data_IF_753676674047
#
_entry.id   IF_753676674047
#
_cell.length_a   1.000
_cell.length_b   1.000
_cell.length_c   1.000
_cell.angle_alpha   90.00
_cell.angle_beta   90.00
_cell.angle_gamma   90.00
#
_symmetry.space_group_name_H-M   'P 1'
#
loop_
_entity.id
_entity.type
_entity.pdbx_description
1 polymer ?
#
# COMPACT_ATOMS: atom_id res chain seq x y z
N UNK A 1 8.61 -15.79 -23.43
CA UNK A 1 8.66 -14.88 -21.76
C UNK A 1 10.53 -15.77 -21.66
N UNK A 2 11.52 -15.38 -21.25
CA UNK A 2 12.82 -15.25 -21.10
C UNK A 2 12.73 -16.73 -19.42
N UNK A 3 13.60 -17.43 -19.62
CA UNK A 3 13.77 -18.59 -18.66
C UNK A 3 13.40 -18.54 -17.68
N UNK A 4 14.42 -17.19 -17.01
CA UNK A 4 14.38 -16.78 -15.63
C UNK A 4 12.58 -15.72 -14.90
N UNK A 5 11.83 -15.25 -16.35
CA UNK A 5 10.60 -14.63 -15.75
C UNK A 5 9.63 -16.06 -15.60
N UNK A 6 9.64 -17.18 -16.08
CA UNK A 6 8.88 -18.34 -16.07
C UNK A 6 9.25 -18.80 -14.69
N UNK A 7 10.60 -18.65 -14.15
CA UNK A 7 11.21 -19.68 -13.13
C UNK A 7 10.47 -18.78 -11.92
N UNK A 8 10.50 -17.36 -11.95
CA UNK A 8 10.26 -16.78 -10.98
C UNK A 8 9.02 -16.29 -10.52
N UNK A 9 7.96 -16.42 -11.43
CA UNK A 9 6.58 -16.80 -12.15
C UNK A 9 6.40 -17.49 -10.48
N UNK A 10 6.88 -19.26 -11.49
CA UNK A 10 6.34 -20.40 -11.04
C UNK A 10 6.83 -20.02 -9.47
N UNK A 11 8.08 -19.61 -8.87
CA UNK A 11 8.53 -19.54 -7.83
C UNK A 11 7.07 -18.78 -6.58
N UNK A 12 6.45 -17.28 -7.51
CA UNK A 12 5.74 -16.85 -6.99
C UNK A 12 4.23 -17.54 -6.73
N UNK A 13 3.88 -18.72 -7.49
CA UNK A 13 2.91 -19.13 -7.76
C UNK A 13 2.74 -20.60 -7.13
N UNK A 14 4.01 -21.12 -5.94
CA UNK A 14 4.11 -22.16 -5.51
C UNK A 14 4.23 -21.43 -3.93
N UNK A 15 4.63 -20.40 -3.59
CA UNK A 15 5.03 -19.61 -2.44
C UNK A 15 3.89 -18.52 -2.19
N UNK A 16 2.53 -18.44 -2.22
CA UNK A 16 1.55 -17.63 -1.79
C UNK A 16 0.81 -17.05 -0.50
N UNK A 17 2.92 -16.38 0.07
CA UNK A 17 2.79 -16.35 1.05
C UNK A 17 2.52 -14.66 1.39
N UNK A 18 1.43 -13.95 2.44
CA UNK A 18 1.44 -12.39 2.49
C UNK A 18 -0.13 -12.35 2.04
N UNK A 19 -0.28 -11.09 1.89
CA UNK A 19 -1.58 -10.67 1.17
C UNK A 19 -1.43 -10.28 -0.61
N UNK A 20 -3.16 -10.85 -1.05
CA UNK A 20 -3.10 -10.69 -2.67
C UNK A 20 -1.95 -9.11 -2.99
N UNK A 21 -2.21 -8.01 -2.58
CA UNK A 21 -1.11 -7.17 -2.95
C UNK A 21 -0.14 -7.15 -2.65
N UNK A 22 0.44 -8.17 -1.74
CA UNK A 22 1.98 -8.54 -1.36
C UNK A 22 2.30 -9.46 -2.22
N UNK A 23 1.59 -10.71 -2.78
CA UNK A 23 1.85 -11.18 -3.83
C UNK A 23 2.05 -10.83 -4.93
N UNK A 24 0.87 -9.68 -5.63
CA UNK A 24 0.95 -8.95 -6.93
C UNK A 24 2.09 -7.90 -7.02
N UNK A 25 1.89 -7.51 -5.97
CA UNK A 25 3.56 -6.50 -5.97
C UNK A 25 5.04 -7.39 -6.08
N UNK A 26 5.17 -8.78 -5.18
CA UNK A 26 6.56 -9.09 -5.12
C UNK A 26 6.74 -9.89 -6.57
N UNK A 27 5.74 -10.35 -7.62
CA UNK A 27 5.50 -10.62 -9.11
C UNK A 27 6.13 -9.68 -9.63
N UNK A 28 5.23 -8.56 -9.83
CA UNK A 28 5.67 -7.42 -10.38
C UNK A 28 7.35 -6.99 -10.22
N UNK A 29 7.85 -6.84 -9.28
CA UNK A 29 9.28 -6.56 -8.60
C UNK A 29 10.39 -7.61 -8.63
N UNK A 30 9.62 -8.52 -9.40
CA UNK A 30 10.38 -10.19 -9.64
C UNK A 30 10.41 -10.04 -11.15
N UNK A 31 9.62 -9.57 -11.61
CA UNK A 31 9.50 -9.23 -13.44
C UNK A 31 10.87 -8.15 -13.64
N UNK A 32 10.33 -7.34 -12.89
CA UNK A 32 10.89 -5.93 -13.03
C UNK A 32 12.66 -6.66 -12.94
N UNK A 33 12.88 -7.38 -11.88
CA UNK A 33 14.29 -7.78 -11.56
C UNK A 33 15.28 -9.02 -12.78
N UNK A 34 14.12 -9.54 -13.54
CA UNK A 34 14.76 -9.93 -14.66
C UNK A 34 15.21 -8.97 -15.86
N UNK A 35 14.37 -8.52 -15.94
CA UNK A 35 14.26 -7.17 -17.03
C UNK A 35 15.76 -6.34 -16.82
N UNK A 36 15.93 -5.65 -15.12
CA UNK A 36 17.17 -5.59 -14.75
C UNK A 36 18.48 -5.77 -15.16
N UNK A 37 18.52 -7.44 -15.02
CA UNK A 37 19.60 -8.20 -15.05
C UNK A 37 19.50 -8.39 -16.86
N UNK A 38 18.84 -8.51 -17.47
CA UNK A 38 18.94 -8.39 -19.05
C UNK A 38 19.84 -7.01 -19.38
N UNK A 39 19.58 -5.97 -18.96
CA UNK A 39 19.62 -4.78 -19.30
C UNK A 39 21.36 -4.47 -18.42
N UNK A 40 21.65 -5.50 -17.65
CA UNK A 40 23.06 -5.30 -16.95
C UNK A 40 23.74 -6.18 -17.54
N UNK A 41 23.27 -7.01 -19.13
CA UNK A 41 24.02 -7.73 -20.02
C UNK A 41 23.72 -9.50 -19.43
N UNK A 42 22.87 -9.91 -18.36
CA UNK A 42 23.21 -10.71 -18.37
C UNK A 42 21.87 -11.60 -18.94
N UNK A 43 22.33 -13.08 -19.68
CA UNK A 43 21.43 -13.63 -20.08
C UNK A 43 20.43 -14.66 -19.37
N UNK A 44 19.34 -13.93 -19.57
CA UNK A 44 18.18 -14.44 -19.07
C UNK A 44 17.15 -15.28 -19.65
N UNK A 45 17.66 -15.40 -20.90
CA UNK A 45 16.81 -16.56 -21.68
C UNK A 45 17.36 -18.14 -21.29
N UNK A 46 18.80 -18.04 -20.59
CA UNK A 46 19.51 -18.99 -20.02
C UNK A 46 19.16 -19.33 -19.09
N UNK A 47 19.88 -17.81 -18.16
CA UNK A 47 19.20 -18.35 -16.59
C UNK A 47 18.42 -18.52 -15.91
N UNK A 48 18.47 -19.36 -15.05
CA UNK A 48 17.94 -19.76 -13.72
C UNK A 48 17.47 -19.35 -12.58
N UNK A 49 16.20 -19.10 -12.17
CA UNK A 49 15.99 -18.41 -10.57
C UNK A 49 16.92 -19.27 -9.86
N UNK A 50 17.56 -20.79 -9.73
CA UNK A 50 18.75 -21.48 -9.11
C UNK A 50 20.30 -20.24 -9.27
N UNK A 51 20.06 -19.73 -10.32
CA UNK A 51 21.54 -19.25 -11.00
C UNK A 51 21.86 -17.85 -9.95
N UNK A 52 21.03 -17.08 -8.85
CA UNK A 52 21.33 -16.30 -8.46
C UNK A 52 22.23 -16.37 -7.42
N UNK A 53 23.14 -15.65 -7.79
CA UNK A 53 24.75 -15.30 -7.37
C UNK A 53 24.94 -13.77 -6.99
N UNK A 54 25.64 -13.69 -5.91
CA UNK A 54 26.05 -12.47 -5.73
C UNK A 54 26.68 -11.12 -6.55
N UNK A 55 26.78 -11.63 -7.76
CA UNK A 55 27.02 -10.32 -8.98
C UNK A 55 25.91 -9.77 -9.51
N UNK A 56 24.27 -10.68 -9.39
CA UNK A 56 23.63 -10.41 -9.84
C UNK A 56 23.00 -9.36 -8.74
N UNK A 57 23.56 -9.69 -7.53
CA UNK A 57 22.48 -9.04 -6.18
C UNK A 57 23.66 -7.35 -6.87
N UNK A 58 24.77 -7.53 -7.11
CA UNK A 58 25.69 -6.39 -7.16
C UNK A 58 25.03 -5.62 -8.50
N UNK A 59 24.68 -6.40 -9.49
CA UNK A 59 24.33 -5.47 -10.75
C UNK A 59 23.00 -4.85 -10.36
N UNK A 60 21.99 -5.38 -10.24
CA UNK A 60 20.55 -4.80 -9.64
C UNK A 60 20.90 -3.63 -8.78
N UNK A 61 21.81 -3.72 -7.70
CA UNK A 61 22.10 -2.85 -6.79
C UNK A 61 22.29 -1.33 -7.32
N UNK A 62 23.47 -2.08 -8.19
CA UNK A 62 24.24 -0.51 -8.99
C UNK A 62 23.25 0.16 -9.68
N UNK A 63 22.47 -0.55 -10.56
CA UNK A 63 20.90 -0.17 -11.14
C UNK A 63 20.60 1.13 -10.27
N UNK A 64 19.89 0.17 -9.47
CA UNK A 64 19.22 1.18 -8.46
C UNK A 64 19.55 2.39 -7.89
N UNK A 65 21.04 2.09 -7.71
CA UNK A 65 21.62 3.72 -7.17
C UNK A 65 21.90 4.47 -8.59
N UNK A 66 22.23 3.81 -9.51
CA UNK A 66 22.13 4.98 -10.33
C UNK A 66 20.96 5.79 -10.79
N UNK A 67 19.91 5.47 -10.68
CA UNK A 67 18.31 5.14 -11.35
C UNK A 67 18.64 6.74 -10.06
N UNK A 68 18.92 6.17 -8.94
CA UNK A 68 19.04 7.44 -7.93
C UNK A 68 17.75 7.08 -7.08
N UNK A 69 17.38 5.57 -7.46
CA UNK A 69 16.30 5.04 -6.17
C UNK A 69 16.61 5.32 -4.52
N UNK A 70 15.27 6.28 -4.29
CA UNK A 70 15.19 5.94 -2.28
C UNK A 70 15.90 5.04 -1.85
N UNK A 71 16.33 5.06 -0.42
CA UNK A 71 17.43 3.97 -0.25
C UNK A 71 16.09 3.03 0.89
N UNK A 72 14.82 3.54 0.79
CA UNK A 72 13.50 3.07 1.37
C UNK A 72 13.24 2.12 0.18
N UNK A 73 13.29 2.67 -0.82
CA UNK A 73 12.69 1.94 -2.09
C UNK A 73 13.80 0.63 -2.19
N UNK A 74 15.07 0.68 -2.51
CA UNK A 74 16.17 -0.21 -2.47
C UNK A 74 16.06 -1.16 -1.09
N UNK A 75 15.58 -0.68 0.06
CA UNK A 75 15.84 -1.89 1.10
C UNK A 75 14.06 -2.71 0.79
N UNK A 76 12.97 -2.34 0.26
CA UNK A 76 11.96 -2.73 -0.03
C UNK A 76 12.54 -3.87 -1.34
N UNK A 77 13.16 -3.37 -2.49
CA UNK A 77 13.77 -4.47 -3.53
C UNK A 77 14.62 -5.44 -2.88
N UNK A 78 15.26 -5.19 -2.21
CA UNK A 78 16.27 -6.01 -1.11
C UNK A 78 15.60 -7.30 -0.51
N UNK A 79 14.62 -6.86 -0.11
CA UNK A 79 13.38 -7.88 0.59
C UNK A 79 12.90 -8.92 -0.59
N UNK A 80 12.66 -8.57 -1.29
CA UNK A 80 12.19 -9.08 -2.33
C UNK A 80 13.59 -9.98 -2.84
N UNK A 81 14.47 -9.42 -3.23
CA UNK A 81 15.76 -10.50 -3.68
C UNK A 81 15.63 -11.44 -2.87
N UNK A 82 16.09 -10.91 -1.15
CA UNK A 82 15.97 -11.77 -0.41
C UNK A 82 15.21 -13.08 -0.28
N UNK A 83 13.67 -12.91 -0.18
CA UNK A 83 12.71 -13.54 -0.26
C UNK A 83 13.11 -14.45 -1.30
N UNK A 84 13.39 -13.95 -2.81
CA UNK A 84 13.96 -14.90 -3.96
C UNK A 84 14.88 -16.49 -3.26
N UNK A 85 16.16 -15.59 -2.92
CA UNK A 85 17.18 -16.23 -2.36
C UNK A 85 17.09 -17.14 -1.39
N UNK A 86 15.81 -17.20 -0.73
CA UNK A 86 15.26 -18.19 0.38
C UNK A 86 14.54 -19.24 -0.24
N UNK A 87 13.76 -18.54 -1.43
CA UNK A 87 12.31 -19.59 -2.01
C UNK A 87 13.46 -20.73 -2.76
N UNK A 88 14.34 -20.27 -3.18
CA UNK A 88 15.80 -21.02 -3.96
C UNK A 88 16.64 -21.84 -2.68
N UNK A 89 16.04 -22.03 -1.51
CA UNK A 89 17.18 -22.69 -0.63
C UNK A 89 19.16 -21.72 -0.70
N UNK A 90 19.07 -20.66 -1.29
CA UNK A 90 20.53 -20.09 -1.24
C UNK A 90 20.35 -18.48 -0.23
N UNK A 91 20.30 -18.30 0.78
CA UNK A 91 19.94 -17.20 1.02
C UNK A 91 21.55 -16.44 1.36
N UNK A 92 22.66 -17.33 1.20
CA UNK A 92 24.02 -16.65 1.34
C UNK A 92 24.51 -16.01 -0.20
N UNK A 93 23.62 -15.98 -1.19
CA UNK A 93 23.87 -15.24 -2.03
C UNK A 93 23.19 -13.70 -2.07
N UNK A 94 22.81 -13.14 -0.95
CA UNK A 94 22.35 -11.65 -0.91
C UNK A 94 22.72 -11.47 0.85
N UNK A 95 24.02 -10.75 0.59
CA UNK A 95 24.50 -10.18 2.20
C UNK A 95 23.82 -9.31 2.52
N UNK A 96 24.18 -8.59 4.00
CA UNK A 96 23.39 -7.86 4.61
C UNK A 96 23.24 -6.43 4.26
N UNK A 97 22.36 -5.43 4.18
CA UNK A 97 22.13 -4.39 3.78
C UNK A 97 23.33 -3.30 4.29
N UNK A 98 24.40 -4.20 5.14
CA UNK A 98 25.45 -3.10 6.04
C UNK A 98 26.72 -3.78 4.57
N UNK A 99 26.50 -4.65 4.46
CA UNK A 99 27.69 -5.34 3.71
C UNK A 99 27.86 -4.74 2.26
N UNK A 100 26.56 -4.64 1.95
CA UNK A 100 26.12 -4.26 0.21
C UNK A 100 26.15 -2.35 0.17
N UNK A 101 26.99 -1.79 1.62
CA UNK A 101 27.10 -0.34 1.59
C UNK A 101 25.23 0.51 1.54
N UNK A 102 24.41 -0.69 1.85
CA UNK A 102 23.13 0.45 1.83
C UNK A 102 22.75 1.00 2.80
N UNK A 103 22.50 2.38 2.82
CA UNK A 103 22.44 3.55 3.77
C UNK A 103 21.14 3.13 5.13
N UNK A 104 21.47 3.41 6.12
CA UNK A 104 20.14 3.50 7.19
C UNK A 104 19.13 4.42 6.43
N UNK A 105 17.67 3.72 6.72
CA UNK A 105 16.57 4.78 6.57
C UNK A 105 16.44 5.48 7.43
N UNK A 106 15.93 6.89 6.72
CA UNK A 106 15.29 7.89 7.72
C UNK A 106 13.66 7.48 7.66
N UNK A 107 13.30 7.38 8.83
CA UNK A 107 12.23 6.79 9.17
C UNK A 107 11.05 8.10 9.25
N UNK A 108 11.74 9.12 10.28
CA UNK A 108 10.60 10.31 10.18
C UNK A 108 11.77 11.65 10.05
N UNK A 109 10.86 12.45 9.29
CA UNK A 109 11.20 13.91 8.75
C UNK A 109 10.58 14.68 9.87
N UNK A 110 11.44 16.15 10.09
CA UNK A 110 10.63 17.02 10.09
C UNK A 110 9.91 18.17 9.02
N UNK A 111 10.01 17.70 8.73
CA UNK A 111 8.88 18.61 7.50
C UNK A 111 7.57 17.77 7.02
N UNK A 112 6.94 18.73 7.69
CA UNK A 112 4.92 18.51 7.51
C UNK A 112 5.01 18.40 6.03
N UNK A 113 4.76 16.98 5.72
CA UNK A 113 4.31 16.65 4.27
C UNK A 113 2.63 16.29 4.11
N UNK A 114 1.82 16.69 5.05
CA UNK A 114 0.53 16.79 4.97
C UNK A 114 -0.20 17.34 4.08
N UNK A 115 -1.09 17.60 3.27
CA UNK A 115 -1.40 18.41 2.10
C UNK A 115 -2.78 18.65 2.91
N UNK A 116 -3.03 20.07 3.42
CA UNK A 116 -4.67 20.59 3.80
C UNK A 116 -5.20 20.07 3.08
N UNK A 117 -6.48 19.93 3.74
CA UNK A 117 -7.47 19.88 2.71
C UNK A 117 -8.11 21.50 2.41
N UNK A 118 -7.69 22.39 3.08
CA UNK A 118 -8.06 23.47 2.81
C UNK A 118 -7.78 24.45 1.55
N UNK A 119 -6.48 24.03 0.74
CA UNK A 119 -6.03 24.25 -0.31
C UNK A 119 -6.59 22.71 -1.54
N UNK A 120 -7.56 22.57 -1.43
CA UNK A 120 -8.51 21.13 -2.07
C UNK A 120 -9.71 22.50 -2.34
N UNK A 121 -9.96 22.17 -4.15
CA UNK A 121 -11.20 22.62 -4.35
C UNK A 121 -12.12 21.43 -4.48
N UNK A 122 -13.00 21.08 -2.90
CA UNK A 122 -13.67 19.82 -2.93
C UNK A 122 -15.08 20.52 -3.43
N UNK A 123 -15.43 21.72 -4.17
CA UNK A 123 -16.96 21.18 -5.27
C UNK A 123 -16.28 21.06 -6.30
N UNK A 124 -15.31 20.88 -7.11
CA UNK A 124 -15.20 19.29 -8.38
C UNK A 124 -15.09 18.51 -8.04
N UNK A 125 -15.43 18.09 -6.65
CA UNK A 125 -14.97 16.57 -7.07
C UNK A 125 -16.31 15.81 -7.23
N UNK A 126 -16.40 14.56 -6.95
CA UNK A 126 -17.36 13.95 -6.74
C UNK A 126 -17.93 13.75 -4.97
N UNK A 127 -18.79 13.71 -5.36
CA UNK A 127 -19.16 14.46 -3.75
C UNK A 127 -19.11 13.47 -2.32
N UNK A 128 -18.74 12.10 -2.75
CA UNK A 128 -18.70 10.58 -1.79
C UNK A 128 -16.86 11.09 -1.86
N UNK A 129 -16.06 11.53 -2.36
CA UNK A 129 -14.80 11.60 -2.62
C UNK A 129 -14.40 12.89 -1.39
N UNK A 130 -15.44 14.15 -2.36
CA UNK A 130 -15.15 14.98 -1.43
C UNK A 130 -15.35 14.79 0.11
N UNK A 131 -16.66 14.23 0.39
CA UNK A 131 -16.91 13.77 1.81
C UNK A 131 -15.88 12.87 2.43
N UNK A 132 -15.21 12.05 1.87
CA UNK A 132 -14.20 10.54 2.06
C UNK A 132 -13.11 11.34 2.70
N UNK A 133 -12.20 13.18 1.83
CA UNK A 133 -11.63 13.67 2.43
C UNK A 133 -11.74 14.66 3.62
N UNK A 134 -13.02 14.90 3.42
CA UNK A 134 -13.44 15.25 5.10
C UNK A 134 -13.45 14.50 6.03
N UNK A 135 -13.80 13.18 6.23
CA UNK A 135 -13.66 12.23 6.75
C UNK A 135 -12.02 11.94 7.62
N UNK A 136 -11.39 11.70 5.98
CA UNK A 136 -9.77 11.71 6.40
C UNK A 136 -9.27 13.01 7.14
N UNK A 137 -9.73 13.92 7.16
CA UNK A 137 -9.03 15.28 7.64
C UNK A 137 -9.64 15.46 9.31
N UNK A 138 -10.89 15.44 9.15
CA UNK A 138 -11.43 15.27 11.02
C UNK A 138 -11.31 13.99 11.45
N UNK A 139 -10.96 12.79 11.48
CA UNK A 139 -10.83 11.61 11.79
C UNK A 139 -9.56 11.25 11.73
N UNK A 140 -8.30 11.28 10.58
CA UNK A 140 -7.34 10.70 10.55
C UNK A 140 -7.47 9.44 9.85
N UNK A 141 -8.49 9.30 9.22
CA UNK A 141 -8.63 8.11 8.59
C UNK A 141 -8.04 7.79 7.51
N UNK A 142 -7.34 6.77 6.84
CA UNK A 142 -6.72 6.21 6.07
C UNK A 142 -7.85 6.39 4.53
N UNK A 143 -7.03 6.94 3.60
CA UNK A 143 -7.94 6.49 2.43
C UNK A 143 -8.71 5.62 2.44
N UNK A 144 -8.53 4.17 2.49
CA UNK A 144 -9.36 3.13 2.27
C UNK A 144 -10.62 2.92 3.20
N UNK A 145 -9.84 3.55 4.32
CA UNK A 145 -10.77 3.13 5.64
C UNK A 145 -11.80 4.42 5.53
N UNK A 146 -11.90 5.37 4.73
CA UNK A 146 -12.49 6.69 4.73
C UNK A 146 -13.73 6.39 3.61
N UNK A 147 -12.97 4.92 2.56
CA UNK A 147 -14.04 5.39 1.38
C UNK A 147 -15.13 3.85 1.41
N UNK A 148 -14.56 2.97 2.30
CA UNK A 148 -15.38 2.15 3.17
C UNK A 148 -15.93 2.09 4.05
N UNK A 149 -15.78 3.61 4.81
CA UNK A 149 -16.91 3.67 5.58
C UNK A 149 -18.20 3.39 5.43
N UNK A 150 -18.95 2.68 6.23
CA UNK A 150 -20.71 2.58 6.72
C UNK A 150 -20.70 2.94 8.20
N UNK A 151 -21.81 4.74 7.66
CA UNK A 151 -22.10 5.62 8.74
C UNK A 151 -22.71 4.21 9.48
N UNK A 152 -23.62 3.43 9.23
CA UNK A 152 -24.58 3.12 9.84
C UNK A 152 -24.02 2.12 10.91
N UNK A 153 -23.40 1.28 10.60
CA UNK A 153 -22.49 0.29 11.35
C UNK A 153 -21.23 1.11 12.17
N UNK A 154 -20.91 2.12 11.40
CA UNK A 154 -19.68 2.36 12.20
C UNK A 154 -20.46 3.62 13.67
N UNK A 155 -21.42 4.24 13.76
CA UNK A 155 -22.34 4.60 14.80
C UNK A 155 -23.53 3.59 15.57
N UNK A 156 -23.17 2.76 15.04
CA UNK A 156 -23.89 1.77 15.38
C UNK A 156 -25.29 1.90 15.57
N UNK A 157 -26.41 2.87 14.10
CA UNK A 157 -27.46 3.09 14.10
C UNK A 157 -28.14 4.16 14.58
N UNK A 158 -27.05 4.86 15.36
CA UNK A 158 -27.65 6.08 16.05
C UNK A 158 -27.17 7.73 15.11
N UNK A 159 -27.58 8.35 15.24
CA UNK A 159 -27.42 9.89 14.54
C UNK A 159 -25.83 10.10 14.95
N UNK A 160 -25.29 10.96 14.13
CA UNK A 160 -23.99 11.40 14.37
C UNK A 160 -24.21 12.55 15.15
N UNK A 161 -25.50 13.21 14.95
CA UNK A 161 -26.29 14.78 15.37
C UNK A 161 -26.47 14.53 16.79
N UNK A 162 -26.24 13.66 17.67
CA UNK A 162 -26.79 12.87 18.61
C UNK A 162 -25.85 13.18 19.54
N UNK A 163 -25.93 13.88 20.79
CA UNK A 163 -24.76 14.44 22.27
C UNK A 163 -24.31 12.91 22.39
N UNK A 164 -25.42 11.89 22.72
CA UNK A 164 -25.19 10.13 22.93
C UNK A 164 -24.23 9.94 22.12
N UNK A 165 -24.34 10.10 21.03
CA UNK A 165 -23.22 9.47 20.05
C UNK A 165 -21.50 10.02 20.41
N UNK A 166 -20.85 9.34 20.63
CA UNK A 166 -19.42 9.32 21.58
C UNK A 166 -18.51 9.41 20.71
N UNK A 167 -18.33 7.89 19.80
CA UNK A 167 -17.14 7.40 19.38
C UNK A 167 -18.13 6.91 17.52
N UNK A 168 -16.77 6.55 16.94
CA UNK A 168 -17.46 6.03 15.52
C UNK A 168 -16.75 4.35 15.75
N UNK A 169 -16.82 3.50 15.15
CA UNK A 169 -16.18 2.27 15.14
C UNK A 169 -15.66 2.03 13.70
N UNK A 170 -14.49 1.51 13.35
CA UNK A 170 -14.19 1.32 12.08
C UNK A 170 -14.00 -0.19 12.20
N UNK A 171 -14.42 -1.01 11.60
CA UNK A 171 -14.46 -2.41 11.41
C UNK A 171 -12.83 -2.97 10.60
N UNK A 172 -12.88 -3.66 11.59
CA UNK A 172 -11.27 -4.47 10.65
C UNK A 172 -11.02 -5.25 9.31
N UNK A 173 -12.08 -5.39 8.85
CA UNK A 173 -11.83 -5.44 7.12
C UNK A 173 -11.77 -3.97 6.53
N UNK A 174 -12.09 -2.77 6.75
CA UNK A 174 -11.34 -1.62 6.31
C UNK A 174 -10.29 -1.48 6.57
N UNK A 175 -10.13 -1.58 7.62
CA UNK A 175 -8.58 -0.99 8.72
C UNK A 175 -7.27 -1.79 8.16
N UNK A 176 -6.02 -1.30 8.02
CA UNK A 176 -4.87 -2.35 7.66
C UNK A 176 -4.39 -3.07 9.13
N UNK A 177 -4.25 -3.63 8.89
CA UNK A 177 -3.74 -5.36 9.98
C UNK A 177 -5.33 -5.71 10.26
N UNK A 178 -6.32 -5.47 9.66
CA UNK A 178 -7.67 -6.30 10.19
C UNK A 178 -8.06 -6.30 11.55
N UNK A 179 -7.44 -5.06 12.46
CA UNK A 179 -7.92 -4.57 14.03
C UNK A 179 -9.14 -3.54 14.19
N UNK A 180 -10.23 -3.85 14.61
CA UNK A 180 -11.15 -2.97 14.67
C UNK A 180 -10.86 -1.60 15.47
N UNK A 181 -11.19 -0.46 14.78
CA UNK A 181 -10.82 0.82 15.78
C UNK A 181 -11.76 1.55 16.43
N UNK A 182 -11.93 2.11 17.38
CA UNK A 182 -12.60 3.15 17.94
C UNK A 182 -11.81 4.67 18.28
N UNK A 183 -12.71 5.66 17.76
CA UNK A 183 -11.91 6.88 17.31
C UNK A 183 -13.05 7.67 17.78
N UNK A 184 -13.28 8.68 19.27
CA UNK A 184 -13.53 9.14 19.55
C UNK A 184 -14.45 10.91 19.11
N UNK A 185 -15.62 11.15 18.92
CA UNK A 185 -16.27 12.21 18.10
C UNK A 185 -15.98 13.37 19.23
N UNK A 186 -15.31 14.27 18.80
CA UNK A 186 -14.77 15.62 20.07
C UNK A 186 -15.53 16.93 19.64
N UNK A 187 -15.15 17.00 17.67
CA UNK A 187 -15.51 18.62 17.53
C UNK A 187 -17.24 18.32 16.39
N UNK A 188 -17.89 19.70 16.47
CA UNK A 188 -18.28 19.85 15.72
C UNK A 188 -18.33 19.17 14.40
N UNK A 189 -17.59 19.51 13.76
CA UNK A 189 -16.95 19.31 12.78
C UNK A 189 -17.11 18.43 12.08
N UNK A 190 -16.32 17.31 12.99
CA UNK A 190 -16.29 15.86 13.20
C UNK A 190 -18.11 15.30 13.06
N UNK A 191 -18.90 16.22 13.55
CA UNK A 191 -20.40 15.80 13.39
C UNK A 191 -20.61 15.77 12.17
N UNK A 192 -20.40 17.14 11.76
CA UNK A 192 -21.00 17.85 10.51
C UNK A 192 -20.82 16.83 9.09
N UNK A 193 -19.10 16.44 9.08
CA UNK A 193 -18.28 15.20 8.15
C UNK A 193 -19.30 13.74 8.40
N UNK A 194 -19.85 13.63 9.35
CA UNK A 194 -20.53 11.81 9.87
C UNK A 194 -21.85 12.19 9.16
N UNK A 195 -22.52 13.17 9.45
CA UNK A 195 -23.57 13.94 8.75
C UNK A 195 -23.80 13.73 7.05
N UNK A 196 -23.00 14.40 6.80
CA UNK A 196 -22.83 14.20 4.84
C UNK A 196 -22.59 12.80 4.94
N UNK A 197 -21.78 12.11 5.43
CA UNK A 197 -21.33 10.96 5.10
C UNK A 197 -22.60 10.02 4.73
N UNK A 198 -23.26 9.66 6.48
CA UNK A 198 -24.56 8.72 6.08
C UNK A 198 -25.79 9.60 5.24
N UNK A 199 -25.99 10.85 4.60
CA UNK A 199 -26.56 11.24 3.80
C UNK A 199 -26.07 10.71 2.39
N UNK A 200 -24.98 10.93 2.31
CA UNK A 200 -24.29 10.05 1.07
C UNK A 200 -24.37 8.68 1.11
N UNK A 201 -23.83 8.18 1.82
CA UNK A 201 -23.85 6.31 2.23
C UNK A 201 -25.27 5.54 2.15
N UNK A 202 -26.54 6.55 2.61
CA UNK A 202 -27.63 5.65 3.08
C UNK A 202 -27.18 4.49 4.00
N UNK A 203 -27.37 3.40 3.25
CA UNK A 203 -27.69 2.03 4.46
C UNK A 203 -26.05 1.34 4.00
N UNK A 204 -25.22 2.03 3.10
CA UNK A 204 -23.97 1.46 1.92
C UNK A 204 -22.83 1.86 2.84
N UNK A 205 -21.88 2.42 1.71
CA UNK A 205 -20.71 2.65 2.43
C UNK A 205 -20.91 4.17 1.63
N UNK A 206 -19.20 4.29 1.24
CA UNK A 206 -18.82 5.70 0.85
C UNK A 206 -18.68 5.44 -0.79
N UNK A 207 -18.14 3.90 -1.08
CA UNK A 207 -18.13 3.72 -2.33
C UNK A 207 -19.76 3.04 -2.71
N UNK A 208 -20.18 3.85 -3.87
CA UNK A 208 -21.26 3.88 -4.44
C UNK A 208 -21.87 2.30 -4.61
N UNK A 209 -22.60 1.68 -4.84
CA UNK A 209 -23.12 0.17 -5.17
C UNK A 209 -22.65 -0.38 -6.47
N UNK A 210 -22.62 0.38 -7.12
CA UNK A 210 -22.21 0.24 -9.21
C UNK A 210 -20.91 0.37 -9.31
N UNK A 211 -19.80 0.38 -8.22
CA UNK A 211 -18.30 0.68 -8.39
C UNK A 211 -18.08 -0.21 -7.23
N UNK A 212 -16.27 -0.51 -8.00
CA UNK A 212 -15.80 -1.20 -7.30
C UNK A 212 -15.18 -0.35 -6.11
N UNK A 213 -14.30 -0.70 -5.16
CA UNK A 213 -12.71 0.62 -4.96
C UNK A 213 -12.17 0.91 -5.55
N UNK A 214 -11.77 -0.12 -6.29
CA UNK A 214 -10.52 0.80 -7.90
C UNK A 214 -11.10 1.23 -8.65
N UNK A 215 -12.34 1.38 -9.58
CA UNK A 215 -13.18 2.47 -10.15
C UNK A 215 -13.68 3.81 -9.40
N UNK A 216 -13.82 3.39 -7.98
CA UNK A 216 -14.07 4.36 -7.30
C UNK A 216 -13.09 5.55 -6.93
N UNK A 217 -11.64 5.15 -7.03
CA UNK A 217 -10.50 6.02 -7.09
C UNK A 217 -9.43 6.29 -8.49
N UNK A 218 -10.42 6.22 -9.12
CA UNK A 218 -9.79 6.38 -10.91
C UNK A 218 -10.68 7.86 -11.11
N UNK A 219 -11.29 7.94 -10.55
CA UNK A 219 -12.61 9.03 -10.83
C UNK A 219 -11.85 10.15 -9.95
#
# INVERSE_FOLDING_TARGET
>A
MARLHNDLFAICDRNRDGSFATQSNRRAILRQFADDLARAGFNIRQMSAQDLKGRHVGALLRRWQSEGLAVSTIKNRMAVVRWWAEKIGNPGAVKSNEDLGIEKREYTTNENKSASIQTVDLSKMDERIAASLVLQSEFGLRREEAMKFQPEYALSGRSPLDAETKEIRLKGSWTKGGRDRVIPIRTPAQREALAKAAYLARSGSMIPPDRSYRQHLII
#
